data_IF_904168372676
#
_entry.id   IF_904168372676
#
_cell.length_a   1.000
_cell.length_b   1.000
_cell.length_c   1.000
_cell.angle_alpha   90.00
_cell.angle_beta   90.00
_cell.angle_gamma   90.00
#
_symmetry.space_group_name_H-M   'P 1'
#
loop_
_entity.id
_entity.type
_entity.pdbx_description
1 polymer ?
#
# COMPACT_ATOMS: atom_id res chain seq x y z
N UNK A 1 -16.50 -9.98 3.72
CA UNK A 1 -16.72 -8.04 2.51
C UNK A 1 -16.61 -8.26 1.81
N UNK A 2 -17.58 -7.75 1.02
CA UNK A 2 -17.74 -7.97 -0.77
C UNK A 2 -16.45 -7.59 -1.77
N UNK A 3 -16.18 -8.27 -2.45
CA UNK A 3 -15.41 -7.64 -3.52
C UNK A 3 -15.95 -6.60 -4.27
N UNK A 4 -15.14 -5.86 -4.70
CA UNK A 4 -15.62 -5.26 -5.87
C UNK A 4 -16.16 -5.46 -7.08
N UNK A 5 -17.07 -4.62 -7.89
CA UNK A 5 -18.02 -5.19 -8.96
C UNK A 5 -17.27 -4.82 -10.48
N UNK A 6 -16.21 -4.31 -9.81
CA UNK A 6 -14.88 -4.35 -11.26
C UNK A 6 -13.97 -5.84 -11.08
N UNK A 7 -13.85 -6.38 -10.19
CA UNK A 7 -12.98 -7.83 -10.14
C UNK A 7 -14.22 -8.88 -10.20
N UNK A 8 -15.38 -8.59 -9.43
CA UNK A 8 -16.40 -10.11 -10.12
C UNK A 8 -16.40 -9.83 -11.66
N UNK A 9 -16.69 -8.43 -12.00
CA UNK A 9 -16.96 -8.36 -13.87
C UNK A 9 -15.63 -8.53 -14.77
N UNK A 10 -14.61 -7.88 -14.50
CA UNK A 10 -13.58 -7.87 -15.53
C UNK A 10 -12.52 -8.37 -14.36
N UNK A 11 -11.99 -8.93 -13.45
CA UNK A 11 -11.29 -8.97 -12.46
C UNK A 11 -9.88 -7.92 -12.50
N UNK A 12 -10.37 -6.85 -13.14
CA UNK A 12 -9.55 -5.87 -12.41
C UNK A 12 -9.99 -5.64 -10.62
N UNK A 13 -8.29 -5.25 -10.37
CA UNK A 13 -7.86 -6.06 -8.98
C UNK A 13 -6.94 -6.99 -8.86
N UNK A 14 -7.29 -8.38 -9.26
CA UNK A 14 -6.68 -9.50 -9.28
C UNK A 14 -4.86 -9.32 -9.13
N UNK A 15 -4.28 -10.17 -8.63
CA UNK A 15 -3.18 -10.19 -8.42
C UNK A 15 -2.73 -10.76 -10.19
N UNK A 16 -1.96 -9.99 -10.82
CA UNK A 16 -1.42 -10.52 -12.52
C UNK A 16 -0.67 -11.80 -12.17
N UNK A 17 -1.89 -12.80 -13.65
CA UNK A 17 -1.01 -13.81 -13.82
C UNK A 17 0.18 -14.38 -13.98
N UNK A 18 1.21 -13.00 -14.71
CA UNK A 18 2.28 -12.99 -14.90
C UNK A 18 3.19 -13.57 -13.70
N UNK A 19 2.95 -12.60 -12.30
CA UNK A 19 3.69 -12.11 -11.09
C UNK A 19 3.34 -13.71 -10.55
N UNK A 20 2.27 -14.11 -10.19
CA UNK A 20 1.59 -15.18 -9.12
C UNK A 20 2.23 -16.16 -9.11
N UNK A 21 3.29 -17.28 -10.04
CA UNK A 21 3.72 -18.03 -10.10
C UNK A 21 5.04 -17.71 -9.43
N UNK A 22 5.74 -16.47 -9.39
CA UNK A 22 6.90 -15.82 -8.49
C UNK A 22 6.52 -15.81 -6.63
N UNK A 23 5.30 -15.43 -6.60
CA UNK A 23 4.97 -14.87 -5.77
C UNK A 23 4.28 -16.31 -5.03
N UNK A 24 4.25 -16.85 -5.36
CA UNK A 24 3.80 -18.51 -4.98
C UNK A 24 5.20 -19.29 -5.14
N UNK A 25 6.57 -19.08 -5.48
CA UNK A 25 7.50 -20.02 -5.30
C UNK A 25 7.88 -19.03 -4.22
N UNK A 26 7.57 -17.52 -3.58
CA UNK A 26 8.86 -17.13 -2.95
C UNK A 26 8.50 -17.31 -1.45
N UNK A 27 6.75 -18.06 -1.71
CA UNK A 27 6.06 -18.17 -0.37
C UNK A 27 5.19 -17.14 0.14
N UNK A 28 3.83 -17.01 -0.11
CA UNK A 28 2.77 -16.01 0.03
C UNK A 28 2.15 -16.60 1.81
N UNK A 29 2.60 -15.18 2.64
CA UNK A 29 2.69 -15.38 4.02
C UNK A 29 1.08 -14.96 4.31
N UNK A 30 0.18 -13.81 3.38
CA UNK A 30 -1.00 -13.47 3.41
C UNK A 30 -1.30 -12.51 1.97
N UNK A 31 -2.54 -13.04 1.90
CA UNK A 31 -2.81 -11.72 0.26
C UNK A 31 -4.10 -11.68 0.00
N UNK A 32 -4.95 -10.71 -0.71
CA UNK A 32 -6.20 -10.44 -0.97
C UNK A 32 -6.08 -10.05 -1.84
N UNK A 33 -7.20 -10.09 -2.76
CA UNK A 33 -8.01 -9.57 -4.22
C UNK A 33 -9.03 -8.81 -4.39
N UNK A 34 -9.51 -8.14 -5.43
CA UNK A 34 -10.40 -7.73 -5.44
C UNK A 34 -10.88 -6.36 -4.25
N UNK A 35 -9.71 -5.88 -3.65
CA UNK A 35 -10.00 -5.17 -2.60
C UNK A 35 -10.67 -3.89 -3.08
N UNK A 36 -11.58 -2.99 -2.95
CA UNK A 36 -11.97 -1.98 -3.06
C UNK A 36 -11.14 -0.58 -2.04
N UNK A 37 -11.00 0.19 -2.33
CA UNK A 37 -10.39 1.32 -1.23
C UNK A 37 -10.09 2.38 -1.80
N UNK A 38 -9.28 3.30 -1.54
CA UNK A 38 -8.79 5.09 -1.82
C UNK A 38 -7.14 4.80 -1.35
N UNK A 39 -6.70 5.15 -2.76
CA UNK A 39 -5.31 5.95 -3.01
C UNK A 39 -5.64 7.65 -2.72
N UNK A 40 -4.78 8.02 -1.38
CA UNK A 40 -4.87 9.30 -1.17
C UNK A 40 -3.54 9.71 -1.67
N UNK A 41 -3.30 11.18 -1.92
CA UNK A 41 -2.45 11.75 -1.81
C UNK A 41 -2.57 13.25 -0.93
N UNK A 42 -1.05 13.43 -0.24
CA UNK A 42 -1.11 14.54 0.94
C UNK A 42 -0.05 15.31 0.68
N UNK A 43 -0.41 16.36 0.28
CA UNK A 43 0.93 17.62 -0.19
C UNK A 43 1.87 16.96 -1.06
N UNK A 44 1.51 16.20 -2.23
CA UNK A 44 2.62 15.23 -2.45
C UNK A 44 3.26 16.16 -3.72
N UNK A 45 4.36 16.89 -3.90
CA UNK A 45 4.94 17.52 -4.86
C UNK A 45 6.13 16.79 -5.69
N UNK A 46 6.28 16.75 -6.95
CA UNK A 46 7.09 15.89 -7.43
C UNK A 46 7.66 17.18 -9.31
N UNK A 47 8.70 16.62 -10.02
CA UNK A 47 8.97 17.54 -10.56
C UNK A 47 7.63 17.31 -12.06
N UNK A 48 7.59 18.74 -12.33
CA UNK A 48 6.38 19.44 -12.97
C UNK A 48 4.49 18.96 -12.23
N UNK A 49 4.67 18.79 -11.01
CA UNK A 49 3.78 17.95 -10.47
C UNK A 49 3.08 18.20 -8.92
N UNK A 50 1.82 19.37 -8.83
CA UNK A 50 1.69 19.57 -7.08
C UNK A 50 0.37 19.18 -6.66
N UNK A 51 0.26 18.33 -6.12
CA UNK A 51 -1.08 17.92 -5.85
C UNK A 51 -1.15 18.42 -3.88
N UNK A 52 -2.04 19.25 -3.63
CA UNK A 52 -2.31 19.38 -2.17
C UNK A 52 -3.33 18.08 -1.44
N UNK A 53 -4.18 17.83 -1.92
CA UNK A 53 -5.11 16.44 -1.57
C UNK A 53 -5.91 15.94 -2.28
N UNK A 54 -5.22 14.39 -2.98
CA UNK A 54 -6.33 14.07 -3.96
C UNK A 54 -6.89 12.50 -3.48
N UNK A 55 -7.86 12.31 -3.84
CA UNK A 55 -8.36 11.16 -3.00
C UNK A 55 -9.07 10.39 -4.95
N UNK A 56 -8.43 8.96 -4.59
CA UNK A 56 -9.05 8.22 -6.32
C UNK A 56 -9.59 6.29 -5.24
N UNK A 57 -10.52 5.91 -6.00
CA UNK A 57 -10.90 4.91 -5.41
C UNK A 57 -10.53 3.98 -6.72
N UNK A 58 -10.10 2.61 -5.64
CA UNK A 58 -9.36 1.57 -7.11
C UNK A 58 -9.83 0.46 -6.21
N UNK A 59 -9.67 -0.97 -7.34
CA UNK A 59 -9.94 -2.13 -6.85
C UNK A 59 -8.42 -2.54 -7.12
N UNK A 60 -8.10 -3.57 -6.15
CA UNK A 60 -6.50 -3.72 -6.17
C UNK A 60 -6.42 -5.15 -5.13
N UNK A 61 -5.05 -5.21 -5.23
CA UNK A 61 -4.61 -6.35 -4.29
C UNK A 61 -3.46 -6.07 -3.61
N UNK A 62 -3.31 -6.91 -2.28
CA UNK A 62 -2.16 -6.88 -1.50
C UNK A 62 -1.68 -8.18 -1.36
N UNK A 63 -0.37 -8.32 -1.44
CA UNK A 63 0.36 -9.80 -1.52
C UNK A 63 1.47 -9.65 -0.87
N UNK A 64 1.78 -10.30 0.87
CA UNK A 64 3.20 -10.03 1.71
C UNK A 64 3.67 -11.63 1.51
N UNK A 65 5.08 -11.86 1.08
CA UNK A 65 5.66 -13.23 0.94
C UNK A 65 6.38 -12.90 1.61
N UNK A 66 7.17 -13.98 1.86
CA UNK A 66 8.60 -14.46 2.41
C UNK A 66 9.73 -13.28 2.46
N UNK A 67 9.74 -12.45 0.96
CA UNK A 67 10.39 -11.68 0.06
C UNK A 67 10.15 -10.82 -0.26
N UNK A 68 9.11 -10.38 -0.04
CA UNK A 68 8.33 -9.09 -0.39
C UNK A 68 6.65 -8.55 -0.59
N UNK A 69 6.86 -7.04 -0.44
CA UNK A 69 5.76 -6.89 -0.25
C UNK A 69 5.32 -6.30 -1.57
N UNK A 70 3.84 -6.46 -2.15
CA UNK A 70 3.54 -6.24 -3.66
C UNK A 70 2.04 -5.73 -3.25
N UNK A 71 2.19 -4.56 -4.61
CA UNK A 71 0.58 -4.11 -4.54
C UNK A 71 0.31 -3.88 -5.64
N UNK A 72 -0.64 -3.81 -6.00
CA UNK A 72 -1.34 -3.47 -7.39
C UNK A 72 -3.04 -2.47 -7.61
N UNK A 73 -3.30 -2.22 -8.23
CA UNK A 73 -4.63 -1.33 -8.90
C UNK A 73 -4.65 -1.04 -10.05
N UNK A 74 -5.80 -1.66 -10.19
CA UNK A 74 -5.71 -1.93 -12.06
C UNK A 74 -4.82 -2.47 -12.60
N UNK A 75 -4.32 -3.69 -11.91
CA UNK A 75 -3.18 -3.92 -12.98
C UNK A 75 -2.02 -3.60 -13.02
N UNK A 76 -1.81 -1.98 -12.03
CA UNK A 76 -0.92 -1.14 -12.30
C UNK A 76 -0.26 -1.31 -11.07
N UNK A 77 1.71 -1.95 -10.96
CA UNK A 77 2.19 -1.85 -9.53
C UNK A 77 2.07 -0.83 -9.38
N UNK A 78 1.70 -0.67 -7.46
CA UNK A 78 2.22 1.10 -7.31
C UNK A 78 3.46 0.24 -5.78
N UNK A 79 3.39 -0.82 -5.07
CA UNK A 79 4.14 -1.17 -4.20
C UNK A 79 5.22 -2.88 -4.69
N UNK A 80 6.44 -2.50 -4.67
CA UNK A 80 7.19 -3.85 -4.67
C UNK A 80 8.50 -3.16 -3.68
N UNK A 81 8.62 -4.04 -2.48
CA UNK A 81 10.01 -3.39 -1.38
C UNK A 81 9.80 -4.73 -1.30
N UNK A 82 11.19 -5.21 -1.03
CA UNK A 82 11.81 -6.40 -0.78
C UNK A 82 11.74 -6.50 0.95
N UNK A 83 11.79 -7.44 1.24
CA UNK A 83 11.63 -7.59 2.84
C UNK A 83 13.37 -6.86 3.79
N UNK A 84 14.20 -7.43 2.45
CA UNK A 84 15.28 -6.85 3.13
C UNK A 84 15.82 -5.18 2.95
N UNK A 85 14.94 -4.86 2.19
CA UNK A 85 14.94 -3.44 1.57
C UNK A 85 15.18 -2.33 2.78
N UNK A 86 15.96 -1.34 3.35
CA UNK A 86 15.94 -0.37 4.41
C UNK A 86 14.95 0.26 4.60
N UNK A 87 13.91 0.23 3.49
CA UNK A 87 12.64 1.38 3.19
C UNK A 87 11.48 0.67 3.91
N UNK A 88 11.88 -1.21 3.59
CA UNK A 88 10.51 -1.55 4.74
C UNK A 88 10.20 -0.85 6.06
N UNK A 89 11.26 -0.21 6.43
CA UNK A 89 11.33 0.35 8.20
C UNK A 89 10.36 1.56 7.74
N UNK A 90 10.56 2.35 6.50
CA UNK A 90 9.27 3.35 6.34
C UNK A 90 7.98 3.84 5.79
N UNK A 91 7.62 2.19 5.92
CA UNK A 91 6.44 1.66 5.70
C UNK A 91 5.56 1.59 6.99
N UNK A 92 4.41 2.89 6.72
CA UNK A 92 3.93 2.83 7.81
C UNK A 92 2.13 1.62 7.83
N UNK A 93 1.68 0.70 8.70
CA UNK A 93 0.54 0.37 8.30
C UNK A 93 -0.11 0.59 9.90
N UNK A 94 -1.15 1.06 9.78
CA UNK A 94 -2.32 1.00 11.08
C UNK A 94 -4.11 0.50 10.03
N UNK A 95 -5.00 0.36 11.26
CA UNK A 95 -5.71 0.08 11.03
C UNK A 95 -6.85 1.21 11.65
N UNK A 96 -7.57 1.41 10.30
CA UNK A 96 -8.55 2.91 10.70
C UNK A 96 -10.06 2.64 11.19
N UNK A 97 -10.52 1.39 11.00
CA UNK A 97 -11.71 1.02 11.05
C UNK A 97 -11.92 -0.31 11.26
N UNK A 98 -12.85 -1.34 11.61
CA UNK A 98 -12.26 -2.74 11.60
C UNK A 98 -11.98 -3.46 10.56
N UNK A 99 -12.09 -3.21 9.46
CA UNK A 99 -11.95 -3.63 8.08
C UNK A 99 -11.47 -2.49 7.07
N UNK A 100 -10.59 -1.67 7.74
CA UNK A 100 -9.66 -1.15 6.92
C UNK A 100 -8.33 -0.88 7.19
N UNK A 101 -7.77 -1.51 6.26
CA UNK A 101 -6.05 -1.42 6.41
C UNK A 101 -6.14 0.10 5.72
N UNK A 102 -4.77 0.55 5.91
CA UNK A 102 -4.19 1.95 5.87
C UNK A 102 -2.59 1.59 5.66
N UNK A 103 -2.04 1.87 4.90
CA UNK A 103 -0.79 1.39 4.35
C UNK A 103 -0.05 3.03 4.22
N UNK A 104 0.95 3.75 4.20
CA UNK A 104 1.16 5.32 4.44
C UNK A 104 2.45 5.20 4.47
N UNK A 105 3.31 6.09 3.82
CA UNK A 105 4.90 6.37 3.51
C UNK A 105 4.87 8.07 2.59
N UNK A 106 6.15 8.15 3.40
CA UNK A 106 6.59 9.88 2.34
C UNK A 106 7.23 9.18 1.48
N UNK A 107 6.81 9.95 0.42
CA UNK A 107 7.43 9.72 -1.13
C UNK A 107 8.49 9.93 -1.25
N UNK A 108 8.98 10.86 -0.76
CA UNK A 108 10.75 10.83 -0.62
C UNK A 108 11.32 9.87 -0.30
N UNK A 109 10.71 9.07 0.22
CA UNK A 109 11.52 7.48 0.46
C UNK A 109 11.46 6.67 -0.80
N UNK A 110 10.97 6.90 -1.43
CA UNK A 110 10.82 6.07 -2.63
C UNK A 110 10.96 6.44 -4.01
N UNK A 111 11.00 7.64 -4.30
CA UNK A 111 10.66 8.62 -5.07
C UNK A 111 12.14 9.95 -4.93
N UNK A 112 13.19 10.23 -5.59
CA UNK A 112 13.76 10.94 -5.39
C UNK A 112 13.13 12.14 -6.26
N UNK A 113 13.46 13.09 -5.74
CA UNK A 113 12.66 14.86 -6.15
C UNK A 113 11.44 14.95 -5.78
N UNK A 114 10.69 14.09 -4.92
CA UNK A 114 9.26 13.95 -4.92
C UNK A 114 9.26 13.88 -3.08
N UNK A 115 8.02 14.71 -2.82
CA UNK A 115 7.57 14.86 -0.97
C UNK A 115 6.56 14.45 -1.01
N UNK A 116 5.50 14.28 0.22
CA UNK A 116 4.11 14.30 0.49
C UNK A 116 3.95 12.87 1.07
N UNK A 117 3.14 12.79 1.96
CA UNK A 117 2.65 11.42 2.34
C UNK A 117 1.26 10.94 0.83
N UNK A 118 1.99 9.81 0.51
CA UNK A 118 0.69 8.61 0.40
C UNK A 118 0.36 7.37 0.84
N UNK A 119 -1.13 7.52 0.79
CA UNK A 119 -2.01 6.79 1.67
C UNK A 119 -2.42 5.38 0.87
N UNK A 120 -2.56 4.19 0.98
CA UNK A 120 -3.03 2.83 0.61
C UNK A 120 -4.39 2.48 1.71
N UNK A 121 -6.15 2.92 1.11
CA UNK A 121 -6.39 2.09 2.61
C UNK A 121 -7.34 1.09 1.66
N UNK A 122 -6.97 -0.05 1.86
CA UNK A 122 -7.88 -0.90 1.74
C UNK A 122 -8.68 -1.54 2.66
N UNK A 123 -10.07 -2.11 1.73
CA UNK A 123 -11.16 -2.88 2.45
C UNK A 123 -10.96 -4.01 2.22
N UNK A 124 -10.59 -4.71 3.70
CA UNK A 124 -9.93 -6.27 3.63
C UNK A 124 -10.43 -6.61 5.14
N UNK A 125 -10.94 -8.17 5.08
CA UNK A 125 -11.48 -8.59 5.94
C UNK A 125 -10.45 -9.23 7.14
N UNK A 126 -8.81 -8.92 6.35
CA UNK A 126 -7.84 -9.71 6.60
C UNK A 126 -6.82 -8.85 6.99
N UNK A 127 -7.28 -6.99 7.76
CA UNK A 127 -6.60 -5.78 8.20
C UNK A 127 -5.87 -6.18 9.16
N UNK A 128 -6.17 -7.04 10.15
CA UNK A 128 -5.25 -7.59 11.45
C UNK A 128 -4.33 -7.96 11.22
N UNK A 129 -4.21 -9.44 10.09
CA UNK A 129 -3.63 -10.58 9.55
C UNK A 129 -2.55 -10.22 8.98
N UNK A 130 -2.69 -8.68 8.08
CA UNK A 130 -1.54 -7.78 7.45
C UNK A 130 -1.00 -7.05 8.01
N UNK A 131 -1.65 -6.12 9.59
CA UNK A 131 -0.77 -5.27 9.96
C UNK A 131 0.10 -6.31 10.81
N UNK A 132 -0.12 -7.73 11.38
CA UNK A 132 0.43 -8.60 11.97
C UNK A 132 1.55 -8.94 10.91
N UNK A 133 1.78 -9.36 9.81
CA UNK A 133 2.59 -9.60 8.52
C UNK A 133 3.98 -8.54 8.54
N UNK A 134 2.82 -7.28 8.37
CA UNK A 134 3.81 -6.40 8.08
C UNK A 134 4.85 -5.94 8.88
N UNK A 135 4.32 -6.09 10.16
CA UNK A 135 5.10 -5.46 11.71
C UNK A 135 6.21 -6.24 11.54
N UNK A 136 6.17 -7.57 11.44
CA UNK A 136 6.71 -8.86 11.21
C UNK A 136 7.67 -8.80 10.36
N UNK A 137 7.54 -7.99 9.45
CA UNK A 137 9.03 -8.19 7.97
C UNK A 137 9.68 -6.32 8.94
N UNK A 138 8.84 -5.48 9.22
CA UNK A 138 10.16 -3.82 9.60
C UNK A 138 9.17 -2.64 9.53
N UNK A 139 7.82 -3.47 8.95
CA UNK A 139 6.98 -2.29 8.85
C UNK A 139 6.47 -1.25 10.42
N UNK A 140 6.47 -0.16 10.76
CA UNK A 140 5.94 0.41 11.45
C UNK A 140 4.56 0.80 11.50
N UNK A 141 4.00 0.86 12.82
CA UNK A 141 2.34 1.10 13.30
C UNK A 141 2.24 2.23 13.56
N UNK A 142 1.19 3.20 12.72
CA UNK A 142 1.18 3.80 12.58
C UNK A 142 1.03 4.54 11.24
N UNK A 143 0.90 6.01 11.35
CA UNK A 143 0.86 7.15 9.70
C UNK A 143 1.71 7.48 9.52
N UNK A 144 2.20 7.86 8.10
CA UNK A 144 3.26 8.45 7.79
C UNK A 144 3.01 10.10 8.24
N UNK A 145 4.03 10.93 8.13
CA UNK A 145 4.24 12.45 8.52
C UNK A 145 4.77 12.78 7.48
N UNK A 146 4.07 13.54 6.77
CA UNK A 146 4.66 14.93 5.95
C UNK A 146 5.67 15.71 6.83
N UNK A 147 7.15 15.51 6.15
CA UNK A 147 8.51 15.82 6.57
C UNK A 147 8.24 17.41 7.25
N UNK A 148 7.45 17.99 6.45
CA UNK A 148 6.60 19.32 6.62
C UNK A 148 6.45 19.77 8.13
N UNK A 149 4.38 18.76 8.48
CA UNK A 149 4.32 18.99 9.30
C UNK A 149 5.09 18.65 10.90
N UNK A 150 5.87 18.05 10.75
CA UNK A 150 6.86 17.86 11.44
C UNK A 150 7.48 18.92 12.01
N UNK A 151 8.27 19.78 10.96
CA UNK A 151 9.14 20.82 11.12
C UNK A 151 8.50 21.86 11.83
N UNK A 152 6.53 22.19 11.91
CA UNK A 152 5.69 22.84 12.11
C UNK A 152 5.53 22.81 13.36
N UNK A 153 5.86 21.63 14.18
CA UNK A 153 5.55 21.43 15.72
C UNK A 153 6.64 21.44 16.44
N UNK A 154 7.53 21.45 15.85
CA UNK A 154 9.11 22.56 16.36
C UNK A 154 9.16 23.74 16.55
#
# INVERSE_FOLDING_TARGET
MKKTFLYRLLGLGSVPKKVLPLLEQEGIVISDEGMGGWFITKHVNGPGKRYRHRSEGFSGCLVVTKERVICYTYGKRQINISVEDPKIATLYVDILKEEKLCLSFESSDFREGWNGVIEFRFNTDKAHQFREALIAIGAQQGAAQDARSSRSEL
#
